data_IF_014146567009
#
_entry.id   IF_014146567009
#
_cell.length_a   1.000
_cell.length_b   1.000
_cell.length_c   1.000
_cell.angle_alpha   90.00
_cell.angle_beta   90.00
_cell.angle_gamma   90.00
#
_symmetry.space_group_name_H-M   'P 1'
#
loop_
_entity.id
_entity.type
_entity.pdbx_description
1 polymer ?
#
# COMPACT_ATOMS: atom_id res chain seq x y z
N UNK A 1 10.05 -2.40 -19.13
CA UNK A 1 9.81 -3.76 -18.90
C UNK A 1 9.52 -3.90 -17.45
N UNK A 2 9.87 -3.08 -16.69
CA UNK A 2 9.76 -3.71 -14.99
C UNK A 2 7.78 -2.82 -14.69
N UNK A 3 7.43 -1.95 -15.55
CA UNK A 3 6.10 -1.05 -15.30
C UNK A 3 5.24 -2.05 -15.58
N UNK A 4 5.25 -2.44 -17.09
CA UNK A 4 4.08 -3.96 -17.59
C UNK A 4 4.19 -4.94 -16.55
N UNK A 5 5.88 -5.21 -16.45
CA UNK A 5 5.34 -6.63 -14.78
C UNK A 5 4.48 -6.31 -13.96
N UNK A 6 4.31 -5.20 -13.55
CA UNK A 6 3.91 -4.40 -12.19
C UNK A 6 2.32 -4.43 -12.68
N UNK A 7 1.82 -4.20 -13.87
CA UNK A 7 0.81 -4.16 -14.06
C UNK A 7 0.10 -5.26 -14.35
N UNK A 8 0.65 -6.37 -14.68
CA UNK A 8 0.33 -7.41 -15.30
C UNK A 8 0.26 -8.00 -13.79
N UNK A 9 1.18 -8.74 -12.90
CA UNK A 9 1.25 -8.54 -11.93
C UNK A 9 -0.36 -8.32 -10.89
N UNK A 10 -0.47 -7.08 -10.73
CA UNK A 10 -1.55 -6.51 -10.17
C UNK A 10 -3.07 -6.70 -11.76
N UNK A 11 -2.98 -6.82 -12.30
CA UNK A 11 -4.46 -7.45 -13.20
C UNK A 11 -4.38 -9.17 -13.10
N UNK A 12 -3.47 -9.53 -13.08
CA UNK A 12 -3.45 -11.52 -12.56
C UNK A 12 -3.55 -11.89 -11.61
N UNK A 13 -3.36 -11.14 -10.63
CA UNK A 13 -3.72 -11.87 -9.02
C UNK A 13 -5.21 -11.95 -8.75
N UNK A 14 -5.31 -13.23 -8.68
CA UNK A 14 -6.93 -13.72 -7.81
C UNK A 14 -6.67 -13.24 -6.64
N UNK A 15 -7.23 -12.15 -6.30
CA UNK A 15 -7.99 -11.61 -5.16
C UNK A 15 -7.76 -9.98 -4.58
N UNK A 16 -7.96 -9.43 -3.47
CA UNK A 16 -7.88 -8.74 -3.21
C UNK A 16 -6.67 -7.89 -3.21
N UNK A 17 -7.02 -6.23 -3.76
CA UNK A 17 -5.74 -5.85 -4.52
C UNK A 17 -5.49 -4.10 -3.77
N UNK A 18 -4.52 -4.44 -2.44
CA UNK A 18 -3.81 -2.96 -2.42
C UNK A 18 -3.06 -2.22 -3.50
N UNK A 19 -3.80 -0.96 -3.69
CA UNK A 19 -2.34 -0.14 -4.42
C UNK A 19 -2.14 1.39 -3.80
N UNK A 20 -0.64 1.13 -2.76
CA UNK A 20 -0.17 2.07 -2.09
C UNK A 20 0.72 2.86 -3.01
N UNK A 21 0.60 4.36 -2.72
CA UNK A 21 1.32 5.08 -4.18
C UNK A 21 0.92 5.54 -5.04
N UNK A 22 0.58 7.12 -5.15
CA UNK A 22 0.42 8.11 -6.37
C UNK A 22 1.04 7.46 -7.78
N UNK A 23 2.51 7.30 -7.65
CA UNK A 23 3.80 7.02 -8.11
C UNK A 23 3.02 5.44 -9.20
N UNK A 24 2.74 4.78 -8.13
CA UNK A 24 2.54 3.16 -8.69
C UNK A 24 1.22 3.33 -9.11
N UNK A 25 0.34 4.31 -8.95
CA UNK A 25 -1.42 3.96 -9.13
C UNK A 25 -1.28 4.20 -10.29
N UNK A 26 -0.44 5.68 -11.20
CA UNK A 26 -0.14 6.26 -12.36
C UNK A 26 0.46 5.37 -13.00
N UNK A 27 1.28 4.49 -13.06
CA UNK A 27 2.11 3.13 -13.47
C UNK A 27 1.16 2.46 -14.04
N UNK A 28 0.47 1.91 -12.97
CA UNK A 28 -0.71 0.51 -13.28
C UNK A 28 -1.55 1.43 -14.27
N UNK A 29 -2.12 3.07 -14.18
CA UNK A 29 -2.77 3.40 -14.60
C UNK A 29 -2.70 3.35 -16.51
N UNK A 30 -1.44 3.39 -16.01
CA UNK A 30 -1.01 4.23 -17.77
C UNK A 30 -0.82 2.56 -18.41
N UNK A 31 -0.40 1.72 -18.23
CA UNK A 31 -0.29 0.47 -18.30
C UNK A 31 -0.89 -0.62 -18.87
N UNK A 32 -2.40 -0.70 -17.88
CA UNK A 32 -4.10 -1.30 -18.06
C UNK A 32 -4.93 -0.27 -18.51
N UNK A 33 -4.83 1.04 -18.88
CA UNK A 33 -5.92 1.89 -19.47
C UNK A 33 -6.27 2.08 -18.10
N UNK A 34 -6.82 1.54 -17.51
CA UNK A 34 -7.59 2.08 -16.41
C UNK A 34 -7.70 3.48 -15.70
N UNK A 35 -8.38 4.52 -15.18
CA UNK A 35 -8.42 5.62 -14.63
C UNK A 35 -8.35 5.54 -13.75
N UNK A 36 -7.60 6.52 -12.43
CA UNK A 36 -7.51 6.60 -10.89
C UNK A 36 -8.49 7.92 -10.40
N UNK A 37 -8.97 7.78 -9.70
CA UNK A 37 -10.08 8.93 -9.53
C UNK A 37 -9.92 9.34 -8.23
N UNK A 38 -9.53 10.40 -7.59
CA UNK A 38 -9.53 10.90 -6.47
C UNK A 38 -10.71 11.11 -5.91
N UNK A 39 -10.75 10.54 -4.71
CA UNK A 39 -12.01 10.87 -3.80
C UNK A 39 -12.13 12.04 -2.90
N UNK A 40 -11.99 13.13 -3.99
CA UNK A 40 -11.79 14.72 -2.92
C UNK A 40 -12.87 14.80 -1.94
N UNK A 41 -14.05 14.02 -1.77
CA UNK A 41 -15.45 13.98 -0.83
C UNK A 41 -14.55 13.48 0.71
N UNK A 42 -13.47 13.22 0.66
CA UNK A 42 -12.70 12.51 1.66
C UNK A 42 -11.79 13.05 2.07
N UNK A 43 -11.58 14.39 2.60
CA UNK A 43 -10.98 15.15 3.14
C UNK A 43 -10.31 15.00 4.45
N UNK A 44 -9.94 13.88 5.14
CA UNK A 44 -9.26 13.32 6.70
C UNK A 44 -8.24 14.07 6.86
N UNK A 45 -8.14 15.29 8.20
CA UNK A 45 -6.62 16.11 8.06
C UNK A 45 -5.66 15.59 8.13
N UNK A 46 -5.79 14.58 8.57
CA UNK A 46 -3.92 13.88 8.46
C UNK A 46 -3.89 12.94 7.72
N UNK A 47 -4.66 12.58 6.65
CA UNK A 47 -4.22 11.51 5.48
C UNK A 47 -4.88 11.85 4.82
N UNK A 48 -4.19 12.32 2.89
CA UNK A 48 -4.29 12.32 1.88
C UNK A 48 -5.80 11.13 1.27
N UNK A 49 -6.95 11.81 0.97
CA UNK A 49 -7.73 11.74 0.49
C UNK A 49 -7.48 9.87 -0.24
N UNK A 50 -8.06 8.84 0.00
CA UNK A 50 -8.24 7.43 -1.11
C UNK A 50 -8.43 8.25 -2.65
N UNK A 51 -7.63 7.27 -3.38
CA UNK A 51 -8.46 6.93 -4.93
C UNK A 51 -8.79 5.60 -4.99
N UNK A 52 -10.02 5.65 -6.88
CA UNK A 52 -10.48 4.96 -7.05
C UNK A 52 -9.81 4.26 -8.17
N UNK A 53 -9.75 3.47 -8.15
CA UNK A 53 -9.07 2.22 -9.90
C UNK A 53 -9.68 1.48 -10.09
N UNK A 54 -10.51 1.12 -10.96
CA UNK A 54 -11.45 -0.53 -11.54
C UNK A 54 -9.94 -1.55 -11.14
N UNK A 55 -10.48 -2.72 -10.69
CA UNK A 55 -9.93 -3.79 -10.45
C UNK A 55 -9.10 -3.43 -9.32
N UNK A 56 -8.62 -2.24 -8.00
CA UNK A 56 -8.70 -2.51 -7.26
C UNK A 56 -9.24 -2.12 -5.89
N UNK A 57 -9.33 -3.27 -4.89
CA UNK A 57 -10.12 -2.62 -3.99
C UNK A 57 -9.67 -1.80 -2.96
N UNK A 58 -8.73 -0.99 -2.87
CA UNK A 58 -8.09 0.30 -2.31
C UNK A 58 -6.66 0.93 -2.75
N UNK A 59 -7.03 2.02 -2.91
CA UNK A 59 -5.99 2.82 -3.85
C UNK A 59 -5.39 3.73 -2.76
N UNK A 60 -4.28 4.25 -2.37
CA UNK A 60 -4.02 5.06 -1.38
C UNK A 60 -2.70 5.61 -1.90
N UNK A 61 -2.35 6.83 -0.77
CA UNK A 61 -1.00 7.62 -1.59
C UNK A 61 0.49 6.98 -0.87
N UNK A 62 0.61 6.04 -0.09
CA UNK A 62 1.58 5.14 -0.34
C UNK A 62 2.18 5.20 1.42
N UNK A 63 3.70 5.69 2.01
CA UNK A 63 3.78 5.50 2.80
C UNK A 63 3.87 5.79 4.05
N UNK A 64 3.02 7.26 3.95
CA UNK A 64 2.27 7.56 5.21
C UNK A 64 0.98 6.63 5.69
N UNK A 65 0.18 6.04 4.83
CA UNK A 65 -0.76 5.47 4.84
C UNK A 65 -0.44 4.02 5.13
N UNK A 66 0.80 3.13 4.81
CA UNK A 66 1.26 1.81 5.28
C UNK A 66 1.81 2.30 6.50
N UNK A 67 2.58 3.50 6.89
CA UNK A 67 3.34 3.28 8.25
C UNK A 67 1.72 3.71 9.38
N UNK A 68 0.81 4.35 8.88
CA UNK A 68 -0.40 3.80 9.92
C UNK A 68 -0.56 2.83 9.99
N UNK A 69 -0.67 1.71 9.17
CA UNK A 69 -1.21 0.39 9.02
C UNK A 69 -0.44 -0.11 9.98
N UNK A 70 0.76 0.04 9.83
CA UNK A 70 2.09 -0.72 10.75
C UNK A 70 1.69 -0.29 12.05
N UNK A 71 1.38 0.71 12.14
CA UNK A 71 1.16 1.52 13.73
C UNK A 71 -0.19 0.65 14.32
N UNK A 72 -1.05 0.29 13.99
CA UNK A 72 -2.30 -0.12 13.97
C UNK A 72 -1.75 -1.30 14.09
N UNK A 73 -0.61 -2.46 13.47
CA UNK A 73 -0.77 -3.40 13.61
C UNK A 73 0.31 -4.11 14.62
N UNK A 74 1.00 -3.10 15.16
CA UNK A 74 2.04 -3.10 16.16
C UNK A 74 0.53 -2.53 17.63
N UNK A 75 -0.38 -1.64 17.93
CA UNK A 75 -0.53 -1.24 18.66
C UNK A 75 -1.92 -2.60 19.33
N UNK A 76 -1.83 -3.20 18.10
CA UNK A 76 -3.25 -3.87 18.10
C UNK A 76 -4.40 -3.54 18.79
N UNK A 77 -4.02 -2.33 17.35
CA UNK A 77 -5.62 -1.39 17.40
C UNK A 77 -6.88 -1.92 17.10
N UNK A 78 -8.03 -2.07 18.23
CA UNK A 78 -9.66 -2.85 17.61
C UNK A 78 -9.78 -2.18 16.73
N UNK A 79 -9.70 -1.77 15.25
CA UNK A 79 -10.39 -1.82 14.25
C UNK A 79 -11.97 -1.55 14.06
N UNK A 80 -12.66 -0.65 14.47
CA UNK A 80 -14.18 -1.04 14.07
C UNK A 80 -14.96 -0.68 12.67
N UNK A 81 -15.79 -1.12 12.37
CA UNK A 81 -15.93 -1.84 10.77
C UNK A 81 -16.33 -0.55 10.13
N UNK A 82 -16.45 0.40 11.01
CA UNK A 82 -16.82 1.99 10.53
C UNK A 82 -15.74 3.27 10.11
N UNK A 83 -14.46 2.47 10.55
CA UNK A 83 -13.43 3.15 10.82
C UNK A 83 -13.54 3.72 9.15
N UNK A 84 -13.13 4.49 8.74
CA UNK A 84 -13.03 5.34 6.91
C UNK A 84 -12.01 5.99 7.12
N UNK A 85 -10.97 5.00 8.20
CA UNK A 85 -9.42 5.41 7.61
C UNK A 85 -8.81 4.45 6.96
N UNK A 86 -7.88 4.94 5.39
CA UNK A 86 -7.52 4.55 4.88
C UNK A 86 -6.26 3.48 5.50
N UNK A 87 -5.20 3.55 6.30
CA UNK A 87 -4.15 2.87 6.92
C UNK A 87 -5.14 1.57 7.64
N UNK A 88 -6.78 2.07 8.50
CA UNK A 88 -7.48 1.56 9.62
C UNK A 88 -7.65 -0.20 7.54
N UNK A 89 -8.16 0.45 7.11
CA UNK A 89 -8.73 -0.39 6.22
C UNK A 89 -7.45 -1.30 5.42
N UNK A 90 -6.69 -1.04 5.11
CA UNK A 90 -5.15 -1.89 4.60
C UNK A 90 -5.29 -2.93 5.99
N UNK A 91 -5.32 -2.65 7.34
CA UNK A 91 -4.93 -3.89 8.31
C UNK A 91 -6.64 -4.46 8.01
N UNK A 92 -7.68 -4.02 7.74
CA UNK A 92 -8.49 -5.02 7.75
C UNK A 92 -8.71 -5.90 6.48
N UNK A 93 -7.68 -5.23 4.96
CA UNK A 93 -7.94 -6.36 3.94
C UNK A 93 -6.84 -7.59 4.45
N UNK A 94 -5.90 -6.87 4.86
CA UNK A 94 -4.81 -7.92 5.56
C UNK A 94 -5.20 -8.88 6.27
N UNK A 95 -5.68 -8.61 7.21
CA UNK A 95 -6.28 -9.59 8.25
C UNK A 95 -7.44 -10.44 8.00
N UNK A 96 -8.49 -10.14 6.80
CA UNK A 96 -9.78 -10.77 6.32
C UNK A 96 -8.76 -11.77 4.92
N UNK A 97 -7.18 -11.64 4.85
CA UNK A 97 -6.49 -12.11 3.89
C UNK A 97 -5.85 -13.30 4.75
N UNK A 98 -5.38 -14.60 4.08
CA UNK A 98 -4.64 -15.66 4.33
C UNK A 98 -2.98 -15.19 3.98
N UNK A 99 -2.75 -15.17 3.02
CA UNK A 99 -1.87 -14.88 1.92
C UNK A 99 -1.63 -13.51 1.44
N UNK A 100 -0.59 -12.96 1.97
CA UNK A 100 -0.25 -11.45 2.11
C UNK A 100 0.74 -11.51 1.11
N UNK A 101 1.05 -10.93 -0.35
CA UNK A 101 2.07 -10.93 -1.28
C UNK A 101 2.14 -8.91 -1.66
N UNK A 102 3.67 -8.94 -0.99
CA UNK A 102 3.95 -7.15 -1.33
C UNK A 102 4.75 -7.60 -2.06
N UNK A 103 4.33 -6.40 -3.17
CA UNK A 103 5.31 -5.94 -4.29
C UNK A 103 5.66 -4.67 -4.02
N UNK A 104 6.87 -4.66 -4.05
CA UNK A 104 7.78 -3.02 -3.62
C UNK A 104 8.52 -2.53 -4.87
N UNK A 105 8.08 -1.63 -4.98
CA UNK A 105 8.51 -0.46 -5.98
C UNK A 105 10.50 0.04 -5.85
N UNK A 106 11.18 -0.34 -6.11
CA UNK A 106 12.54 0.22 -5.61
C UNK A 106 13.32 1.57 -6.65
N UNK A 107 12.51 2.28 -7.11
CA UNK A 107 12.83 3.72 -7.75
C UNK A 107 13.21 4.51 -6.81
N UNK A 108 14.23 4.92 -6.82
CA UNK A 108 14.04 6.01 -5.65
C UNK A 108 13.31 7.38 -6.30
N UNK A 109 12.65 8.01 -5.18
CA UNK A 109 12.57 8.89 -5.97
C UNK A 109 13.03 10.46 -6.07
N UNK A 110 13.35 10.75 -7.70
CA UNK A 110 14.06 11.72 -7.61
C UNK A 110 14.08 13.32 -7.28
N UNK A 111 12.77 13.35 -7.01
CA UNK A 111 12.39 14.89 -6.50
C UNK A 111 12.82 15.10 -4.62
N UNK A 112 13.27 14.21 -4.43
CA UNK A 112 13.72 14.00 -2.81
C UNK A 112 15.22 13.89 -2.75
N UNK A 113 16.00 14.44 -3.16
CA UNK A 113 17.09 14.93 -3.23
C UNK A 113 17.50 15.84 -1.96
N UNK A 114 16.88 15.39 -0.75
CA UNK A 114 17.46 16.22 0.75
C UNK A 114 18.48 15.26 0.87
N UNK A 115 19.96 15.47 1.45
CA UNK A 115 20.69 14.59 2.06
C UNK A 115 20.71 14.42 3.37
N UNK A 116 19.76 15.29 3.90
CA UNK A 116 19.37 15.42 5.25
C UNK A 116 18.11 14.20 5.49
N UNK A 117 17.42 13.81 4.65
CA UNK A 117 16.07 12.89 4.50
C UNK A 117 16.71 11.76 4.50
N UNK A 118 16.59 10.76 5.36
CA UNK A 118 16.36 9.45 5.51
C UNK A 118 15.75 8.69 3.95
N UNK A 119 17.08 7.82 3.14
CA UNK A 119 16.30 7.96 2.05
C UNK A 119 14.89 6.84 1.78
N UNK A 120 13.99 7.82 1.43
CA UNK A 120 12.30 7.50 1.21
C UNK A 120 11.85 5.71 0.91
N UNK A 121 13.02 5.38 0.29
CA UNK A 121 13.58 3.96 0.19
C UNK A 121 13.74 2.82 1.00
N UNK A 122 14.39 3.38 2.30
CA UNK A 122 15.07 2.67 3.01
C UNK A 122 13.78 2.57 4.04
N UNK A 123 13.53 3.54 4.13
CA UNK A 123 11.76 3.89 4.88
C UNK A 123 10.90 2.68 4.44
N UNK A 124 10.63 2.57 3.10
CA UNK A 124 9.53 1.54 2.68
C UNK A 124 9.67 0.23 3.08
N UNK A 125 10.95 0.32 2.94
CA UNK A 125 11.45 -1.68 2.80
C UNK A 125 11.21 -2.24 4.73
N UNK A 126 12.13 -0.82 5.29
CA UNK A 126 11.59 -1.40 6.52
C UNK A 126 10.47 -1.61 7.04
N UNK A 127 9.37 -0.19 6.78
CA UNK A 127 7.79 -0.52 7.00
C UNK A 127 7.39 -1.57 6.72
N UNK A 128 7.20 -2.62 5.23
CA UNK A 128 7.08 -3.36 4.75
C UNK A 128 7.49 -4.36 5.42
N UNK A 129 8.69 -4.47 5.93
CA UNK A 129 9.54 -5.91 6.92
C UNK A 129 8.89 -6.14 8.15
N UNK A 130 8.16 -5.29 8.85
CA UNK A 130 8.06 -4.61 9.99
C UNK A 130 6.48 -5.26 9.84
N UNK A 131 5.89 -4.85 8.68
CA UNK A 131 4.43 -5.26 8.23
C UNK A 131 4.34 -7.16 8.78
N UNK A 132 5.14 -7.72 7.65
CA UNK A 132 5.21 -8.71 7.01
C UNK A 132 5.69 -9.35 8.47
N UNK A 133 6.33 -9.10 9.21
CA UNK A 133 6.92 -9.79 10.37
C UNK A 133 5.99 -10.01 11.22
N UNK A 134 5.12 -8.72 11.51
CA UNK A 134 4.14 -8.16 12.69
C UNK A 134 2.60 -9.51 12.30
N UNK A 135 2.87 -9.71 11.35
CA UNK A 135 1.30 -11.06 10.36
C UNK A 135 1.68 -11.69 10.23
N UNK A 136 3.04 -12.37 10.36
CA UNK A 136 3.32 -13.98 10.50
C UNK A 136 3.34 -14.20 11.87
N UNK A 137 4.09 -13.47 12.86
CA UNK A 137 4.41 -13.34 14.24
C UNK A 137 2.97 -13.40 15.17
N UNK A 138 2.24 -12.58 14.87
CA UNK A 138 1.32 -12.09 15.91
C UNK A 138 -0.25 -12.51 15.41
N UNK A 139 -0.24 -12.52 13.70
CA UNK A 139 -1.68 -12.65 13.59
C UNK A 139 -1.44 -14.12 12.28
N UNK A 140 -0.44 -14.99 12.17
CA UNK A 140 -0.93 -16.07 11.83
C UNK A 140 -0.77 -16.42 10.40
N UNK A 141 -0.22 -15.03 9.70
CA UNK A 141 -0.28 -14.22 7.92
C UNK A 141 0.62 -15.36 7.31
N UNK A 142 0.56 -15.82 5.91
CA UNK A 142 1.80 -16.00 4.96
C UNK A 142 1.82 -14.79 4.41
N UNK A 143 3.22 -14.50 4.36
CA UNK A 143 3.53 -13.27 3.48
C UNK A 143 4.58 -13.03 2.83
N UNK A 144 4.62 -13.13 1.48
CA UNK A 144 5.99 -12.94 0.75
C UNK A 144 6.31 -11.29 0.18
N UNK A 145 7.64 -10.81 0.10
CA UNK A 145 8.06 -9.58 -0.15
C UNK A 145 9.06 -9.95 -1.34
N UNK A 146 8.30 -9.49 -2.52
CA UNK A 146 8.92 -9.35 -3.80
C UNK A 146 9.10 -7.50 -4.45
N UNK A 147 10.73 -7.65 -4.50
CA UNK A 147 11.10 -6.25 -4.79
C UNK A 147 10.97 -6.02 -6.48
N UNK A 148 10.45 -4.66 -7.05
CA UNK A 148 10.72 -4.47 -8.17
C UNK A 148 11.50 -2.97 -8.81
#
# INVERSE_FOLDING_TARGET
QKDKMLASLVEEFPGKKIICGGTTANIISRETGRKVHVRLDKLTADLPPESIMDGADLVTEGILTIGRAAKYLEDKTELDFFTDDPGAKIVKLMLDSDVINFVVGTRINEFHQDPNMPVDLEIRRNVIKKISKQLEEQYYKETTIQYI
#
